data_IF_417718018002
#
_entry.id   IF_417718018002
#
_cell.length_a   1.000
_cell.length_b   1.000
_cell.length_c   1.000
_cell.angle_alpha   90.00
_cell.angle_beta   90.00
_cell.angle_gamma   90.00
#
_symmetry.space_group_name_H-M   'P 1'
#
loop_
_entity.id
_entity.type
_entity.pdbx_description
1 polymer ?
#
# COMPACT_ATOMS: atom_id res chain seq x y z
N UNK A 1 5.65 13.45 -12.70
CA UNK A 1 4.65 13.25 -11.21
C UNK A 1 4.43 11.30 -11.30
N UNK A 2 4.10 10.63 -10.61
CA UNK A 2 3.93 9.69 -10.27
C UNK A 2 2.77 9.12 -11.39
N UNK A 3 1.94 10.13 -11.54
CA UNK A 3 0.53 10.19 -13.23
C UNK A 3 1.25 10.13 -14.01
N UNK A 4 2.66 10.84 -14.46
CA UNK A 4 2.75 10.88 -15.81
C UNK A 4 3.45 9.41 -16.31
N UNK A 5 3.84 8.66 -15.24
CA UNK A 5 4.53 7.14 -15.54
C UNK A 5 2.99 6.26 -15.25
N UNK A 6 2.69 6.68 -15.09
CA UNK A 6 0.69 6.24 -14.65
C UNK A 6 0.18 5.76 -16.16
N UNK A 7 0.13 6.85 -16.89
CA UNK A 7 -0.56 7.15 -17.88
C UNK A 7 0.63 6.79 -19.18
N UNK A 8 2.20 7.09 -19.34
CA UNK A 8 2.22 6.19 -20.54
C UNK A 8 2.49 4.98 -19.98
N UNK A 9 2.40 3.97 -18.63
CA UNK A 9 2.37 2.26 -18.75
C UNK A 9 1.30 1.75 -18.73
N UNK A 10 0.47 2.81 -18.68
CA UNK A 10 -1.19 2.17 -18.72
C UNK A 10 -1.54 1.80 -17.11
N UNK A 11 -0.86 1.73 -16.37
CA UNK A 11 -1.05 1.58 -15.39
C UNK A 11 -1.97 2.34 -14.83
N UNK A 12 -3.33 1.36 -14.13
CA UNK A 12 -4.66 1.95 -13.99
C UNK A 12 -5.22 1.83 -12.50
N UNK A 13 -3.94 1.57 -11.75
CA UNK A 13 -4.04 1.85 -9.79
C UNK A 13 -2.86 1.81 -9.54
N UNK A 14 -2.96 2.89 -8.65
CA UNK A 14 -1.70 3.00 -7.64
C UNK A 14 -2.45 2.96 -5.90
N UNK A 15 -1.53 2.13 -5.36
CA UNK A 15 -1.63 1.38 -4.39
C UNK A 15 -0.37 2.15 -3.29
N UNK A 16 -0.89 2.12 -2.08
CA UNK A 16 0.42 2.44 -1.35
C UNK A 16 0.10 2.61 -0.16
N UNK A 17 0.58 2.07 1.44
CA UNK A 17 0.49 2.47 2.25
C UNK A 17 0.73 3.41 3.57
N UNK A 18 0.11 4.03 3.98
CA UNK A 18 0.13 5.49 4.81
C UNK A 18 0.34 5.13 6.29
N UNK A 19 1.19 5.37 7.25
CA UNK A 19 1.04 4.78 8.87
C UNK A 19 0.15 5.45 9.01
N UNK A 20 -0.27 4.73 10.13
CA UNK A 20 -1.92 5.29 10.75
C UNK A 20 -1.89 6.76 11.76
N UNK A 21 -0.42 7.10 11.68
CA UNK A 21 0.12 8.10 12.99
C UNK A 21 0.12 9.45 12.25
N UNK A 22 0.25 9.01 10.88
CA UNK A 22 0.62 10.68 9.98
C UNK A 22 -0.48 10.82 9.41
N UNK A 23 -1.22 11.85 10.63
CA UNK A 23 -2.36 12.65 10.49
C UNK A 23 -2.50 13.73 8.82
N UNK A 24 -1.49 14.67 8.93
CA UNK A 24 -1.53 15.18 7.93
C UNK A 24 -1.57 14.42 6.39
N UNK A 25 -0.63 13.19 6.29
CA UNK A 25 -1.08 12.83 4.85
C UNK A 25 -2.38 12.01 4.88
N UNK A 26 -3.12 11.30 5.82
CA UNK A 26 -4.42 10.89 6.01
C UNK A 26 -5.00 12.14 5.50
N UNK A 27 -4.92 12.90 6.16
CA UNK A 27 -6.10 14.09 5.80
C UNK A 27 -5.87 15.15 4.40
N UNK A 28 -4.71 14.77 3.90
CA UNK A 28 -4.43 14.58 2.30
C UNK A 28 -4.94 13.72 1.72
N UNK A 29 -4.82 12.97 1.47
CA UNK A 29 -5.49 11.72 0.88
C UNK A 29 -6.86 11.54 0.67
N UNK A 30 -7.50 11.90 2.19
CA UNK A 30 -8.92 12.16 2.48
C UNK A 30 -9.55 12.66 1.45
N UNK A 31 -8.73 13.86 0.87
CA UNK A 31 -9.21 14.97 -0.05
C UNK A 31 -8.67 14.64 -1.86
N UNK A 32 -8.40 13.53 -1.60
CA UNK A 32 -8.58 13.20 -3.48
C UNK A 32 -9.05 12.21 -3.60
N UNK A 33 -9.25 11.81 -4.95
CA UNK A 33 -10.37 10.63 -5.47
C UNK A 33 -9.43 9.24 -5.13
N UNK A 34 -9.16 8.51 -3.65
CA UNK A 34 -8.79 7.62 -2.84
C UNK A 34 -9.20 7.16 -2.11
N UNK A 35 -9.23 5.57 -2.07
CA UNK A 35 -9.75 5.23 -1.02
C UNK A 35 -8.80 4.72 0.03
N UNK A 36 -8.72 4.57 1.63
CA UNK A 36 -8.46 3.87 2.45
C UNK A 36 -8.86 2.63 2.46
N UNK A 37 -8.26 1.89 2.25
CA UNK A 37 -9.12 0.37 2.15
C UNK A 37 -8.87 -0.97 3.69
N UNK A 38 -7.73 -0.29 4.03
CA UNK A 38 -7.93 -0.11 5.63
C UNK A 38 -9.47 -0.22 6.50
N UNK A 39 -9.85 1.11 6.13
CA UNK A 39 -10.97 1.45 6.82
C UNK A 39 -12.35 1.16 6.16
N UNK A 40 -12.09 0.49 4.78
CA UNK A 40 -13.18 0.59 3.93
C UNK A 40 -13.53 -1.28 4.19
N UNK A 41 -12.49 -2.13 3.91
CA UNK A 41 -12.61 -3.33 3.92
C UNK A 41 -11.74 -4.30 5.24
N UNK A 42 -11.11 -3.77 5.40
CA UNK A 42 -10.38 -4.10 6.45
C UNK A 42 -9.38 -4.91 6.50
N UNK A 43 -8.62 -4.70 5.08
CA UNK A 43 -7.66 -5.30 4.36
C UNK A 43 -6.08 -4.80 5.94
N UNK A 44 -5.48 -6.05 5.88
CA UNK A 44 -4.09 -6.32 6.74
C UNK A 44 -2.97 -5.98 6.19
N UNK A 45 -1.53 -5.74 6.53
CA UNK A 45 -0.73 -5.31 6.18
C UNK A 45 0.50 -6.82 6.66
N UNK A 46 0.73 -7.36 5.56
CA UNK A 46 1.74 -8.88 6.40
C UNK A 46 2.66 -8.40 5.53
N UNK A 47 3.91 -8.35 6.57
CA UNK A 47 5.23 -8.48 5.77
C UNK A 47 6.47 -9.96 5.75
N UNK A 48 6.48 -10.88 4.95
CA UNK A 48 7.50 -11.86 5.05
C UNK A 48 9.05 -11.15 4.84
N UNK A 49 9.75 -11.06 5.94
CA UNK A 49 11.04 -10.80 5.77
C UNK A 49 11.82 -11.74 5.63
N UNK A 50 13.47 -11.62 5.00
CA UNK A 50 14.16 -12.42 4.84
C UNK A 50 14.47 -13.82 5.53
N UNK A 51 14.43 -13.54 7.32
CA UNK A 51 14.40 -14.63 7.84
C UNK A 51 13.35 -15.57 7.97
N UNK A 52 12.37 -14.97 7.72
CA UNK A 52 11.00 -15.30 7.24
C UNK A 52 10.63 -15.83 6.11
N UNK A 53 11.51 -15.26 4.84
CA UNK A 53 11.24 -16.45 3.58
C UNK A 53 12.11 -18.00 3.81
N UNK A 54 13.53 -17.69 4.75
CA UNK A 54 13.85 -18.54 4.94
C UNK A 54 14.00 -19.84 5.43
N UNK A 55 13.22 -19.29 6.61
CA UNK A 55 12.20 -20.26 7.70
C UNK A 55 10.77 -20.94 7.26
N UNK A 56 10.60 -20.51 6.36
CA UNK A 56 9.10 -20.98 5.32
C UNK A 56 9.79 -21.92 4.53
N UNK A 57 11.12 -21.66 3.46
CA UNK A 57 11.44 -22.47 2.37
C UNK A 57 12.09 -24.28 3.21
N UNK A 58 12.51 -23.88 4.74
CA UNK A 58 13.01 -25.15 5.48
C UNK A 58 11.58 -25.90 5.86
N UNK A 59 11.08 -25.37 6.04
CA UNK A 59 9.47 -26.18 6.68
C UNK A 59 8.83 -26.95 6.07
N UNK A 60 9.70 -27.46 4.50
CA UNK A 60 8.70 -27.98 3.37
C UNK A 60 9.71 -29.45 3.13
#
# INVERSE_FOLDING_TARGET
MCSDISEKKQCRQLQWNVLDWNSNALAFYEKMPSQNLTKKEGWLLYRLDVDGISALAESK
#
